data_IF_262701422132
#
_entry.id   IF_262701422132
#
_cell.length_a   1.000
_cell.length_b   1.000
_cell.length_c   1.000
_cell.angle_alpha   90.00
_cell.angle_beta   90.00
_cell.angle_gamma   90.00
#
_symmetry.space_group_name_H-M   'P 1'
#
loop_
_entity.id
_entity.type
_entity.pdbx_description
1 polymer ?
#
# COMPACT_ATOMS: atom_id res chain seq x y z
N UNK A 1 10.57 17.97 55.66
CA UNK A 1 9.89 16.76 54.28
C UNK A 1 9.24 15.78 54.18
N UNK A 2 7.31 15.67 54.14
CA UNK A 2 6.58 14.75 53.95
C UNK A 2 6.65 13.74 52.92
N UNK A 3 7.20 12.34 53.40
CA UNK A 3 7.23 11.45 52.82
C UNK A 3 5.81 10.89 51.92
N UNK A 4 5.18 11.63 51.15
CA UNK A 4 4.37 10.94 50.45
C UNK A 4 4.16 10.13 49.78
N UNK A 5 3.67 9.22 50.72
CA UNK A 5 3.27 7.23 50.46
C UNK A 5 1.92 7.48 49.28
N UNK A 6 2.38 6.23 48.34
CA UNK A 6 1.71 5.69 47.47
C UNK A 6 -0.10 5.89 47.88
N UNK A 7 -0.37 6.61 46.90
CA UNK A 7 -2.10 6.43 47.29
C UNK A 7 -2.63 5.54 47.13
N UNK A 8 -4.27 5.47 47.47
CA UNK A 8 -4.60 4.25 48.10
C UNK A 8 -5.48 3.87 46.55
N UNK A 9 -5.64 4.95 45.76
CA UNK A 9 -6.53 5.00 44.13
C UNK A 9 -5.31 4.33 43.38
N UNK A 10 -4.34 4.78 43.83
CA UNK A 10 -2.90 4.84 42.41
C UNK A 10 -2.54 2.88 42.79
N UNK A 11 -2.33 2.54 43.98
CA UNK A 11 -2.79 1.12 44.28
C UNK A 11 -3.23 0.15 43.55
N UNK A 12 -5.19 0.77 44.15
CA UNK A 12 -6.06 0.17 43.50
C UNK A 12 -5.75 0.21 41.76
N UNK A 13 -5.16 0.77 40.64
CA UNK A 13 -4.98 1.63 39.84
C UNK A 13 -4.55 0.53 39.01
N UNK A 14 -2.90 -0.02 39.54
CA UNK A 14 -2.12 -0.76 39.31
C UNK A 14 -2.40 -2.36 39.65
N UNK A 15 -3.06 -2.40 40.80
CA UNK A 15 -3.89 -4.02 40.84
C UNK A 15 -4.43 -4.37 39.60
N UNK A 16 -5.54 -3.15 39.31
CA UNK A 16 -6.33 -3.87 38.06
C UNK A 16 -5.89 -4.09 36.48
N UNK A 17 -5.01 -2.77 36.49
CA UNK A 17 -3.89 -2.82 35.56
C UNK A 17 -2.95 -4.29 35.20
N UNK A 18 -2.79 -4.56 36.70
CA UNK A 18 -1.98 -6.13 36.72
C UNK A 18 -2.88 -7.06 36.25
N UNK A 19 -4.30 -7.17 36.48
CA UNK A 19 -5.25 -8.34 35.84
C UNK A 19 -5.52 -8.49 34.93
N UNK A 20 -5.73 -6.97 34.33
CA UNK A 20 -5.90 -6.93 32.60
C UNK A 20 -4.74 -7.81 32.13
N UNK A 21 -3.80 -7.58 32.16
CA UNK A 21 -2.61 -8.21 31.39
C UNK A 21 -2.34 -9.35 31.71
N UNK A 22 -2.46 -10.28 32.89
CA UNK A 22 -2.77 -11.49 33.09
C UNK A 22 -3.95 -12.37 32.38
N UNK A 23 -4.97 -11.28 32.42
CA UNK A 23 -6.09 -11.71 31.48
C UNK A 23 -5.51 -11.65 29.81
N UNK A 24 -5.12 -10.96 29.48
CA UNK A 24 -4.86 -10.58 28.31
C UNK A 24 -3.49 -11.63 27.83
N UNK A 25 -2.74 -11.58 28.91
CA UNK A 25 -1.54 -12.62 28.21
C UNK A 25 -2.16 -13.74 28.40
N UNK A 26 -3.32 -14.35 29.10
CA UNK A 26 -4.01 -15.71 29.32
C UNK A 26 -4.40 -15.93 27.94
N UNK A 27 -5.21 -15.05 27.22
CA UNK A 27 -5.92 -14.84 25.56
C UNK A 27 -4.71 -15.39 24.96
N UNK A 28 -3.91 -14.71 24.99
CA UNK A 28 -2.85 -13.83 23.82
C UNK A 28 -1.80 -15.04 23.68
N UNK A 29 -1.44 -15.78 24.79
CA UNK A 29 -0.22 -16.67 24.82
C UNK A 29 -0.90 -17.35 23.69
N UNK A 30 0.51 -18.07 22.44
CA UNK A 30 0.23 -18.93 21.80
C UNK A 30 0.10 -20.62 22.05
N UNK A 31 -1.08 -21.16 21.59
CA UNK A 31 -1.17 -22.83 22.08
C UNK A 31 0.40 -23.55 21.52
N UNK A 32 0.96 -24.52 22.48
CA UNK A 32 1.58 -25.38 22.30
C UNK A 32 1.52 -26.17 21.10
N UNK A 33 0.67 -26.15 20.04
CA UNK A 33 0.53 -26.56 18.75
C UNK A 33 1.23 -25.47 17.86
N UNK A 34 0.79 -24.46 17.83
CA UNK A 34 1.46 -23.41 17.18
C UNK A 34 2.63 -23.08 17.23
N UNK A 35 3.50 -23.53 18.16
CA UNK A 35 4.97 -23.11 18.56
C UNK A 35 5.33 -24.71 17.91
N UNK A 36 4.85 -25.13 17.72
CA UNK A 36 5.44 -26.73 17.07
C UNK A 36 5.58 -26.62 15.87
N UNK A 37 4.20 -26.06 14.77
CA UNK A 37 4.42 -25.82 13.26
C UNK A 37 5.41 -24.46 13.18
N UNK A 38 5.71 -23.72 14.09
CA UNK A 38 7.09 -22.74 13.98
C UNK A 38 8.11 -23.29 13.96
N UNK A 39 8.53 -24.40 15.07
CA UNK A 39 9.69 -25.41 14.63
C UNK A 39 9.88 -25.82 13.20
N UNK A 40 8.59 -26.78 13.14
CA UNK A 40 8.58 -27.57 11.75
C UNK A 40 8.78 -26.68 10.59
N UNK A 41 8.11 -25.53 10.64
CA UNK A 41 8.53 -24.32 9.33
C UNK A 41 9.76 -23.57 9.49
N UNK A 42 10.73 -23.78 10.42
CA UNK A 42 11.60 -23.66 10.21
C UNK A 42 12.73 -24.48 10.31
N UNK A 43 12.57 -26.00 10.46
CA UNK A 43 13.34 -27.01 10.43
C UNK A 43 12.80 -27.21 8.72
N UNK A 44 11.68 -26.34 7.82
CA UNK A 44 11.66 -26.94 6.40
C UNK A 44 12.53 -26.00 5.94
N UNK A 45 12.49 -24.79 6.54
CA UNK A 45 13.88 -24.22 5.57
C UNK A 45 15.23 -24.58 5.64
N UNK A 46 15.91 -25.35 6.84
CA UNK A 46 17.11 -25.82 6.47
C UNK A 46 17.73 -27.00 5.66
N UNK A 47 16.42 -27.55 5.44
CA UNK A 47 16.72 -28.98 4.33
C UNK A 47 16.71 -28.66 3.14
N UNK A 48 16.05 -27.39 2.40
CA UNK A 48 16.23 -27.06 1.18
C UNK A 48 17.55 -26.86 0.44
N UNK A 49 18.42 -26.64 1.09
CA UNK A 49 19.84 -26.26 1.57
C UNK A 49 20.87 -27.20 1.34
N UNK A 50 20.51 -28.39 0.64
CA UNK A 50 20.79 -29.74 0.80
C UNK A 50 20.96 -30.90 0.21
N UNK A 51 20.15 -30.51 -1.03
CA UNK A 51 19.81 -31.03 -2.03
C UNK A 51 20.44 -30.35 -3.88
N UNK A 52 22.01 -29.91 -3.63
CA UNK A 52 22.54 -30.30 -5.08
C UNK A 52 24.07 -30.01 -4.61
N UNK A 53 24.53 -31.21 -4.72
CA UNK A 53 25.83 -31.59 -5.02
C UNK A 53 26.42 -32.98 -4.66
N UNK A 54 26.03 -33.23 -5.20
CA UNK A 54 27.29 -34.54 -6.16
C UNK A 54 27.16 -34.62 -7.48
N UNK A 55 28.82 -34.52 -7.78
CA UNK A 55 29.95 -35.17 -7.60
C UNK A 55 31.01 -34.42 -8.34
N UNK A 56 32.53 -34.61 -7.54
CA UNK A 56 33.33 -33.72 -7.68
C UNK A 56 34.26 -35.01 -8.60
N UNK A 57 34.68 -34.71 -9.61
CA UNK A 57 36.23 -35.08 -10.22
C UNK A 57 36.53 -33.64 -11.39
N UNK A 58 37.89 -33.13 -10.90
CA UNK A 58 39.33 -32.87 -11.20
C UNK A 58 38.93 -31.62 -12.62
N UNK A 59 40.29 -30.60 -12.32
CA UNK A 59 39.80 -29.65 -12.28
C UNK A 59 40.97 -29.10 -13.86
N UNK A 60 40.76 -28.34 -14.60
CA UNK A 60 41.66 -26.94 -15.35
C UNK A 60 40.68 -26.33 -16.40
N UNK A 61 41.26 -25.09 -16.12
CA UNK A 61 41.12 -23.82 -16.82
C UNK A 61 39.95 -22.70 -16.58
N UNK A 62 40.19 -21.06 -17.32
CA UNK A 62 39.91 -20.15 -16.71
C UNK A 62 38.58 -19.63 -17.22
N UNK A 63 38.13 -18.92 -16.78
CA UNK A 63 37.34 -17.78 -17.01
C UNK A 63 36.64 -16.70 -15.68
N UNK A 64 36.67 -15.38 -15.60
CA UNK A 64 36.57 -14.67 -15.23
C UNK A 64 35.44 -14.40 -15.06
N UNK A 65 34.68 -14.12 -13.71
CA UNK A 65 33.48 -12.68 -13.71
C UNK A 65 33.24 -12.59 -12.31
N UNK A 66 33.30 -11.95 -11.70
CA UNK A 66 32.49 -10.81 -10.82
C UNK A 66 32.08 -11.00 -9.35
N UNK A 67 32.38 -11.02 -8.51
CA UNK A 67 31.44 -10.92 -7.00
C UNK A 67 30.19 -9.82 -6.77
N UNK A 68 28.89 -10.55 -6.40
CA UNK A 68 28.09 -10.39 -6.32
C UNK A 68 27.44 -10.31 -5.05
N UNK A 69 27.46 -9.38 -4.55
CA UNK A 69 26.85 -9.01 -2.98
C UNK A 69 25.40 -9.65 -2.58
N UNK A 70 25.17 -10.90 -1.69
CA UNK A 70 24.21 -11.70 -1.17
C UNK A 70 24.03 -10.53 0.39
N UNK A 71 23.62 -9.62 0.43
CA UNK A 71 22.75 -9.22 1.37
C UNK A 71 21.56 -8.20 1.51
N UNK A 72 21.24 -8.01 0.45
CA UNK A 72 19.74 -7.25 -0.25
C UNK A 72 18.76 -7.84 -0.11
N UNK A 73 18.60 -8.97 0.13
CA UNK A 73 17.33 -9.23 -0.24
C UNK A 73 16.52 -9.53 1.38
N UNK A 74 17.17 -9.59 2.21
CA UNK A 74 16.67 -9.33 3.92
C UNK A 74 16.30 -7.62 4.27
N UNK A 75 17.20 -7.08 3.84
CA UNK A 75 16.25 -5.58 3.89
C UNK A 75 15.22 -5.13 3.27
N UNK A 76 14.93 -5.51 1.94
CA UNK A 76 14.29 -5.43 0.74
C UNK A 76 12.81 -5.51 1.43
N UNK A 77 12.67 -7.17 2.39
CA UNK A 77 11.72 -7.57 2.21
C UNK A 77 11.03 -7.30 3.82
N UNK A 78 11.64 -6.76 4.48
CA UNK A 78 11.42 -5.78 5.59
C UNK A 78 10.91 -4.69 5.42
N UNK A 79 11.56 -3.62 4.12
CA UNK A 79 10.86 -2.71 3.50
C UNK A 79 9.81 -2.60 2.82
N UNK A 80 9.39 -3.17 2.34
CA UNK A 80 8.17 -3.78 1.29
C UNK A 80 7.00 -3.91 2.49
N UNK A 81 7.79 -5.07 3.64
CA UNK A 81 6.03 -4.73 4.63
C UNK A 81 5.92 -3.63 5.62
N UNK A 82 7.02 -3.07 5.55
CA UNK A 82 6.32 -1.65 6.39
C UNK A 82 5.80 -0.53 5.28
N UNK A 83 6.17 -0.54 4.21
CA UNK A 83 5.29 0.60 3.21
C UNK A 83 4.08 -0.06 3.29
N UNK A 84 4.03 -1.52 3.02
CA UNK A 84 2.53 -2.06 2.89
C UNK A 84 1.13 -1.87 3.82
N UNK A 85 1.71 -2.05 5.29
CA UNK A 85 1.24 -1.43 6.68
C UNK A 85 0.93 0.29 6.53
N UNK A 86 1.82 0.90 5.93
CA UNK A 86 1.49 2.66 6.03
C UNK A 86 0.51 2.64 4.98
N UNK A 87 0.05 1.74 3.69
CA UNK A 87 -0.57 2.27 2.80
C UNK A 87 -1.75 1.31 3.35
N UNK A 88 -2.33 0.35 3.71
CA UNK A 88 -3.12 0.16 4.60
C UNK A 88 -3.75 0.94 5.13
N UNK A 89 -2.77 1.71 6.50
CA UNK A 89 -2.87 2.62 7.43
C UNK A 89 -3.43 3.74 6.88
N UNK A 90 -3.39 4.39 5.62
CA UNK A 90 -4.05 5.31 4.90
C UNK A 90 -5.17 5.33 4.12
N UNK A 91 -4.50 4.13 3.48
CA UNK A 91 -6.20 3.89 2.35
C UNK A 91 -6.81 2.82 2.92
N UNK A 92 -6.82 1.92 3.85
CA UNK A 92 -7.91 1.14 4.47
C UNK A 92 -7.89 -0.15 3.07
N UNK A 93 -9.59 0.09 2.84
CA UNK A 93 -10.13 -0.80 1.91
C UNK A 93 -10.05 -1.14 0.64
N UNK A 94 -9.05 0.56 0.48
CA UNK A 94 -8.94 0.65 -0.91
C UNK A 94 -7.43 0.74 -1.40
N UNK A 95 -6.50 -0.11 -0.15
CA UNK A 95 -5.02 -0.43 0.03
C UNK A 95 -4.75 -0.64 -2.10
N UNK A 96 -5.76 -1.57 -1.87
CA UNK A 96 -4.93 -2.15 -3.77
C UNK A 96 -4.93 -1.22 -4.46
N UNK A 97 -5.88 -0.24 -4.47
CA UNK A 97 -6.00 1.12 -5.85
C UNK A 97 -4.98 2.12 -5.05
N UNK A 98 -3.75 1.86 -4.21
CA UNK A 98 -2.54 2.14 -4.38
C UNK A 98 -1.64 1.95 -5.11
N UNK A 99 -1.95 0.73 -5.63
CA UNK A 99 -0.82 0.17 -6.63
C UNK A 99 -1.44 -0.11 -7.86
N UNK A 100 -0.95 0.19 -8.88
CA UNK A 100 -1.44 0.72 -9.89
C UNK A 100 -0.80 1.16 -11.11
N UNK A 101 -0.77 0.80 -12.82
CA UNK A 101 -0.21 1.48 -13.57
C UNK A 101 -1.10 3.08 -13.60
N UNK A 102 -0.12 4.09 -14.54
CA UNK A 102 -0.75 5.08 -14.55
C UNK A 102 -1.28 4.81 -16.01
N UNK A 103 -2.56 5.55 -16.40
CA UNK A 103 -3.20 5.04 -18.18
C UNK A 103 -4.00 6.58 -17.89
N UNK A 104 -3.53 6.88 -19.24
CA UNK A 104 -4.53 7.88 -19.48
C UNK A 104 -5.71 7.89 -20.62
N UNK A 105 -6.53 8.68 -20.94
CA UNK A 105 -7.80 8.48 -22.00
C UNK A 105 -8.33 9.45 -22.18
N UNK A 106 -8.63 9.56 -23.30
CA UNK A 106 -8.44 10.83 -24.31
C UNK A 106 -9.91 10.93 -25.17
N UNK A 107 -10.61 12.09 -24.43
CA UNK A 107 -11.94 12.01 -25.02
C UNK A 107 -11.87 13.56 -26.00
N UNK A 108 -12.41 13.26 -27.33
CA UNK A 108 -11.79 14.32 -28.51
C UNK A 108 -13.64 14.62 -29.22
N UNK A 109 -13.26 16.05 -29.57
CA UNK A 109 -14.65 16.46 -30.59
C UNK A 109 -13.80 16.93 -32.24
N UNK A 110 -14.35 17.63 -32.41
CA UNK A 110 -13.94 18.71 -33.47
C UNK A 110 -13.63 20.06 -32.81
N UNK A 111 -13.57 20.33 -31.21
CA UNK A 111 -13.43 21.73 -30.93
C UNK A 111 -12.24 21.54 -29.75
N UNK A 112 -12.39 20.18 -28.81
CA UNK A 112 -11.92 20.35 -27.67
C UNK A 112 -11.52 18.69 -27.39
N UNK A 113 -9.91 18.85 -27.27
CA UNK A 113 -9.58 17.08 -26.36
C UNK A 113 -9.09 17.38 -25.25
N UNK A 114 -9.66 16.39 -24.64
CA UNK A 114 -9.77 16.59 -23.38
C UNK A 114 -9.19 15.21 -22.83
N UNK A 115 -8.02 15.27 -21.80
CA UNK A 115 -7.19 13.78 -21.44
C UNK A 115 -7.82 13.59 -19.96
N UNK A 116 -7.81 12.66 -20.16
CA UNK A 116 -8.42 11.98 -18.50
C UNK A 116 -7.02 11.03 -17.66
N UNK A 117 -6.70 11.33 -16.50
CA UNK A 117 -5.89 10.12 -15.96
C UNK A 117 -6.49 9.40 -14.87
N UNK A 118 -6.13 8.29 -14.55
CA UNK A 118 -6.58 7.23 -14.33
C UNK A 118 -6.13 7.67 -12.50
N UNK A 119 -4.98 7.92 -12.02
CA UNK A 119 -4.61 8.91 -10.64
C UNK A 119 -5.78 9.73 -10.73
N UNK A 120 -6.13 9.78 -9.43
CA UNK A 120 -6.84 10.45 -8.92
C UNK A 120 -8.20 10.29 -9.85
N UNK A 121 -8.38 10.06 -10.58
CA UNK A 121 -9.70 9.56 -11.47
C UNK A 121 -10.02 11.18 -11.85
N UNK A 122 -8.95 12.20 -12.48
CA UNK A 122 -9.16 13.55 -13.20
C UNK A 122 -8.87 13.86 -14.32
N UNK A 123 -9.37 15.04 -14.74
CA UNK A 123 -8.98 15.72 -16.30
C UNK A 123 -7.84 15.92 -16.08
N UNK A 124 -6.36 15.50 -16.99
CA UNK A 124 -5.23 15.67 -16.88
C UNK A 124 -5.02 16.95 -17.99
N UNK A 125 -5.34 17.06 -18.74
CA UNK A 125 -5.13 18.17 -19.88
C UNK A 125 -6.52 18.39 -20.85
N UNK A 126 -6.59 19.74 -21.29
CA UNK A 126 -7.93 20.05 -21.86
C UNK A 126 -6.76 21.19 -22.79
N UNK A 127 -7.02 20.30 -24.43
CA UNK A 127 -6.64 21.59 -25.42
C UNK A 127 -7.67 21.93 -26.60
N UNK A 128 -7.94 23.16 -26.45
CA UNK A 128 -9.01 23.86 -27.56
C UNK A 128 -8.23 23.88 -29.19
N UNK A 129 -8.58 23.14 -29.77
CA UNK A 129 -8.35 23.04 -30.88
C UNK A 129 -8.21 24.00 -32.24
N UNK A 130 -9.10 24.78 -32.12
CA UNK A 130 -9.02 26.18 -32.86
C UNK A 130 -8.45 27.13 -32.67
N UNK A 131 -7.46 27.06 -31.75
CA UNK A 131 -7.08 28.44 -30.66
C UNK A 131 -5.44 27.90 -30.57
N UNK A 132 -4.53 28.82 -31.20
CA UNK A 132 -3.33 28.59 -30.95
C UNK A 132 -2.57 29.74 -29.92
N UNK A 133 -1.43 28.99 -29.21
CA UNK A 133 -0.87 30.58 -28.54
C UNK A 133 -0.01 31.75 -29.30
N UNK A 134 0.48 32.20 -28.40
CA UNK A 134 0.79 33.54 -29.66
C UNK A 134 1.91 32.96 -30.50
N UNK A 135 2.72 31.80 -29.46
CA UNK A 135 4.12 31.07 -31.10
C UNK A 135 3.11 30.18 -31.57
N UNK A 136 2.32 30.06 -31.91
CA UNK A 136 1.28 29.42 -32.75
C UNK A 136 1.55 27.67 -32.14
N UNK A 137 1.89 27.90 -31.06
CA UNK A 137 1.74 26.21 -30.60
C UNK A 137 0.06 26.11 -30.04
N UNK A 138 -0.26 24.77 -29.50
CA UNK A 138 -1.34 24.44 -29.46
C UNK A 138 -2.22 25.08 -28.00
N UNK A 139 -3.38 25.51 -27.85
CA UNK A 139 -3.81 26.16 -26.66
C UNK A 139 -4.25 25.12 -25.79
N UNK A 140 -3.59 24.79 -24.83
CA UNK A 140 -3.72 23.99 -23.51
C UNK A 140 -4.18 24.56 -22.53
N UNK A 141 -5.59 24.76 -22.20
CA UNK A 141 -5.75 25.17 -21.09
C UNK A 141 -5.07 25.11 -19.64
N UNK A 142 -4.75 23.57 -19.34
CA UNK A 142 -3.92 23.54 -18.18
C UNK A 142 -3.43 22.17 -18.63
N UNK A 143 -2.79 22.06 -17.74
CA UNK A 143 -1.63 20.54 -17.93
C UNK A 143 -1.81 19.85 -16.95
N UNK A 144 -1.13 18.18 -16.63
CA UNK A 144 -1.20 17.74 -15.49
C UNK A 144 -0.59 18.02 -14.07
N UNK A 145 0.62 18.83 -14.40
CA UNK A 145 0.89 19.47 -13.07
C UNK A 145 0.41 20.46 -12.54
N UNK A 146 -0.59 21.37 -13.60
CA UNK A 146 -1.61 22.16 -12.80
C UNK A 146 -2.96 21.49 -12.64
N UNK A 147 -2.90 20.75 -12.68
CA UNK A 147 -4.39 19.74 -12.65
C UNK A 147 -4.32 18.62 -11.30
N UNK A 148 -5.01 19.21 -10.02
CA UNK A 148 -5.39 18.36 -9.31
C UNK A 148 -6.97 18.07 -8.45
N UNK A 149 -7.37 17.15 -8.16
CA UNK A 149 -8.71 16.83 -8.18
C UNK A 149 -8.41 15.56 -7.25
N UNK A 150 -9.45 15.65 -6.04
CA UNK A 150 -9.37 14.28 -5.35
C UNK A 150 -10.69 13.90 -4.62
N UNK A 151 -10.92 12.79 -3.91
CA UNK A 151 -12.30 13.02 -2.96
C UNK A 151 -12.30 12.48 -1.92
N UNK A 152 -12.33 13.10 -0.82
CA UNK A 152 -12.27 13.14 0.47
C UNK A 152 -13.25 11.96 0.93
N UNK A 153 -13.14 10.94 1.57
CA UNK A 153 -14.08 9.64 1.34
C UNK A 153 -13.65 9.70 3.64
N UNK A 154 -15.32 9.37 3.81
CA UNK A 154 -15.30 9.45 4.97
C UNK A 154 -15.50 8.23 5.54
N UNK A 155 -15.10 7.17 6.16
CA UNK A 155 -15.23 5.55 6.59
C UNK A 155 -15.01 5.41 7.68
N UNK A 156 -15.84 4.70 8.25
CA UNK A 156 -15.89 3.55 9.18
C UNK A 156 -14.72 3.34 9.88
N UNK A 157 -13.46 3.43 10.91
CA UNK A 157 -11.99 2.75 11.18
C UNK A 157 -11.87 1.92 11.58
N UNK A 158 -10.80 1.48 11.78
CA UNK A 158 -10.52 0.15 12.48
C UNK A 158 -10.18 0.04 13.97
N UNK A 159 -10.24 0.85 14.67
CA UNK A 159 -9.37 1.12 15.97
C UNK A 159 -11.09 1.64 16.87
N UNK A 160 -11.68 0.51 17.55
CA UNK A 160 -12.78 1.16 18.44
C UNK A 160 -14.18 1.52 17.69
N UNK A 161 -15.51 1.47 18.55
CA UNK A 161 -16.59 1.44 17.71
C UNK A 161 -16.89 2.39 17.21
N UNK A 162 -16.19 4.35 17.18
CA UNK A 162 -16.69 4.86 16.44
C UNK A 162 -15.63 5.62 15.59
N UNK A 163 -14.56 5.03 15.41
CA UNK A 163 -13.26 5.58 14.69
C UNK A 163 -13.83 6.25 13.55
N UNK A 164 -13.83 6.88 12.74
CA UNK A 164 -13.40 7.76 11.44
C UNK A 164 -11.76 7.20 10.82
N UNK A 165 -12.11 7.43 9.47
CA UNK A 165 -10.92 7.20 8.73
C UNK A 165 -11.42 8.22 7.60
N UNK A 166 -10.64 8.93 7.33
CA UNK A 166 -10.58 9.82 6.13
C UNK A 166 -9.40 9.24 5.06
N UNK A 167 -10.34 9.45 3.80
CA UNK A 167 -9.29 8.44 2.57
C UNK A 167 -9.44 9.92 1.57
N UNK A 168 -8.18 10.16 0.85
CA UNK A 168 -7.45 11.38 0.25
C UNK A 168 -7.28 10.28 -1.11
N UNK A 169 -8.35 10.40 -2.26
CA UNK A 169 -8.55 9.58 -3.20
C UNK A 169 -7.38 10.13 -4.55
N UNK A 170 -6.60 11.49 -4.19
CA UNK A 170 -5.73 12.01 -4.99
C UNK A 170 -4.36 11.04 -6.12
N UNK A 171 -4.22 10.17 -5.25
CA UNK A 171 -3.29 9.46 -5.33
C UNK A 171 -3.71 7.86 -5.48
N UNK A 172 -4.84 7.41 -5.56
CA UNK A 172 -5.38 6.12 -6.12
C UNK A 172 -5.55 5.90 -7.22
N UNK A 173 -5.00 5.18 -7.82
CA UNK A 173 -5.61 4.59 -9.23
C UNK A 173 -7.46 3.96 -9.25
N UNK A 174 -7.90 4.64 -10.16
CA UNK A 174 -9.11 4.10 -10.85
C UNK A 174 -9.19 3.28 -11.89
N UNK A 175 -10.35 2.35 -12.20
CA UNK A 175 -10.25 1.40 -12.87
C UNK A 175 -11.11 2.15 -14.18
N UNK A 176 -11.12 2.18 -15.24
CA UNK A 176 -12.11 2.25 -16.84
C UNK A 176 -12.59 0.78 -16.38
N UNK A 177 -14.17 1.47 -16.13
CA UNK A 177 -15.49 1.12 -15.98
C UNK A 177 -16.87 0.84 -17.39
N UNK A 178 -16.26 2.08 -17.59
CA UNK A 178 -16.84 2.52 -19.14
C UNK A 178 -16.30 3.14 -19.85
N UNK A 179 -16.24 2.95 -21.15
CA UNK A 179 -16.00 4.26 -22.10
C UNK A 179 -16.56 3.88 -23.25
N UNK A 180 -17.05 4.77 -23.71
CA UNK A 180 -17.28 5.63 -25.08
C UNK A 180 -16.33 6.32 -26.00
N UNK A 181 -17.68 6.47 -27.31
CA UNK A 181 -17.07 7.61 -28.18
C UNK A 181 -17.25 9.04 -27.25
N UNK A 182 -18.15 9.15 -26.50
CA UNK A 182 -18.43 10.88 -25.89
C UNK A 182 -18.35 10.63 -24.44
N UNK A 183 -18.07 9.63 -23.59
CA UNK A 183 -17.54 9.26 -22.44
C UNK A 183 -16.73 8.55 -21.34
N UNK A 184 -16.34 8.70 -20.64
CA UNK A 184 -15.35 7.94 -19.87
C UNK A 184 -15.75 7.90 -18.42
N UNK A 185 -16.44 6.42 -17.83
CA UNK A 185 -16.37 6.71 -16.26
C UNK A 185 -15.33 5.45 -15.74
N UNK A 186 -14.91 6.34 -14.58
CA UNK A 186 -14.31 5.45 -13.39
C UNK A 186 -14.26 5.28 -12.19
N UNK A 187 -13.59 3.91 -11.75
CA UNK A 187 -14.30 3.73 -10.44
C UNK A 187 -13.24 3.37 -9.82
N UNK A 188 -12.78 3.62 -8.54
CA UNK A 188 -12.54 3.48 -7.29
C UNK A 188 -13.14 2.23 -6.69
N UNK A 189 -12.14 0.74 -7.22
CA UNK A 189 -12.46 0.01 -6.08
C UNK A 189 -11.95 -0.67 -5.06
N UNK A 190 -12.58 -1.03 -3.74
CA UNK A 190 -12.27 -1.53 -2.99
C UNK A 190 -11.49 -2.89 -2.62
N UNK A 191 -10.68 -3.41 -1.80
CA UNK A 191 -10.38 -4.81 -2.07
C UNK A 191 -10.91 -5.99 -2.43
N UNK A 192 -12.38 -5.81 -2.23
CA UNK A 192 -13.12 -6.33 -2.47
C UNK A 192 -13.90 -5.69 -4.04
N UNK A 193 -13.75 -6.22 -5.05
CA UNK A 193 -14.94 -5.38 -6.17
C UNK A 193 -16.08 -6.07 -6.27
N UNK A 194 -16.87 -6.81 -5.36
CA UNK A 194 -18.16 -7.04 -5.51
C UNK A 194 -18.83 -5.93 -4.23
N UNK A 195 -18.30 -5.39 -3.25
CA UNK A 195 -18.60 -4.27 -2.52
C UNK A 195 -18.48 -2.90 -2.57
N UNK A 196 -19.73 -2.59 -2.83
CA UNK A 196 -19.98 -0.96 -3.21
C UNK A 196 -18.95 -0.43 -2.03
#
# INVERSE_FOLDING_TARGET
MSKKGLDRNSIIGLVIIGVILLVFSYITSPSEEELEKQRIAESKKTEQLKDDKSIESNPADKTVIEESKTTDSTQNILNDSLQNIELLAQYGPFVDASKGEKKDFTLENEKVKITFTNIGGRVSSVELKEFHTYDSLPLILFDEDSSRFNLELTIPGITGGNSIRQINTENLFFEVHNQTASSVALRLYSNDKNQY
#
